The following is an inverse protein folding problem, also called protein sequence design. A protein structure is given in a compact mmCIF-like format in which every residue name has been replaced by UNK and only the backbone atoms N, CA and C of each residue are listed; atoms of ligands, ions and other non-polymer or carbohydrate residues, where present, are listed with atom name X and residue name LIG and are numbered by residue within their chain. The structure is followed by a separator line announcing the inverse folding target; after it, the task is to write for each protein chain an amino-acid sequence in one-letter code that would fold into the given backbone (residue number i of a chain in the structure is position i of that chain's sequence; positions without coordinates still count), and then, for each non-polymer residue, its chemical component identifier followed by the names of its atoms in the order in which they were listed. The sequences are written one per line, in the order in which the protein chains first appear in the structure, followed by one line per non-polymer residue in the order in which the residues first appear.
data_IF_321206637017
#
_entry.id   IF_321206637017
#
_cell.length_a   1.000
_cell.length_b   1.000
_cell.length_c   1.000
_cell.angle_alpha   90.00
_cell.angle_beta   90.00
_cell.angle_gamma   90.00
#
_symmetry.space_group_name_H-M   'P 1'
#
loop_
_entity.id
_entity.type
_entity.pdbx_description
1 polymer ?
#
# COMPACT_ATOMS: atom_id res chain seq x y z
N UNK A 1 50.72 -65.25 -15.24
CA UNK A 1 51.10 -63.73 -16.27
C UNK A 1 50.16 -63.08 -16.36
N UNK A 2 49.89 -62.33 -15.77
CA UNK A 2 48.60 -60.97 -16.35
C UNK A 2 49.61 -60.17 -16.79
N UNK A 3 49.19 -59.56 -17.70
CA UNK A 3 49.51 -58.04 -18.24
C UNK A 3 49.00 -57.07 -17.86
N UNK A 4 49.37 -56.58 -16.60
CA UNK A 4 49.41 -55.21 -16.09
C UNK A 4 48.93 -54.31 -17.31
N UNK A 5 47.62 -53.90 -17.41
CA UNK A 5 47.78 -52.81 -18.28
C UNK A 5 48.46 -51.12 -18.20
N UNK A 6 49.55 -50.95 -18.75
CA UNK A 6 49.86 -49.44 -18.39
C UNK A 6 48.83 -48.21 -18.52
N UNK A 7 49.13 -47.74 -17.20
CA UNK A 7 48.14 -46.53 -17.64
C UNK A 7 47.80 -45.75 -18.76
N UNK A 8 47.07 -46.04 -19.84
CA UNK A 8 46.96 -45.10 -20.88
C UNK A 8 47.01 -43.59 -20.55
N UNK A 9 47.44 -42.86 -20.50
CA UNK A 9 47.57 -41.04 -20.35
C UNK A 9 47.00 -40.23 -21.87
N UNK A 10 45.88 -40.05 -21.11
CA UNK A 10 45.35 -39.25 -22.03
C UNK A 10 46.45 -38.32 -23.23
N UNK A 11 45.72 -38.65 -25.04
CA UNK A 11 46.39 -38.49 -25.93
C UNK A 11 46.33 -37.02 -26.41
N UNK A 12 46.95 -35.78 -26.19
CA UNK A 12 46.54 -34.79 -26.50
C UNK A 12 46.93 -35.09 -27.94
N UNK A 13 46.27 -33.97 -28.85
CA UNK A 13 46.45 -33.33 -29.99
C UNK A 13 47.54 -32.12 -29.53
N UNK A 14 48.49 -31.73 -30.94
CA UNK A 14 49.33 -30.89 -30.80
C UNK A 14 48.72 -30.11 -32.47
N UNK A 15 49.24 -28.52 -31.92
CA UNK A 15 49.33 -27.80 -33.43
C UNK A 15 50.39 -26.55 -33.34
N UNK A 16 51.13 -26.59 -34.49
CA UNK A 16 52.36 -25.73 -34.45
C UNK A 16 51.81 -23.94 -34.05
N UNK A 17 51.61 -23.13 -33.24
CA UNK A 17 51.02 -21.91 -33.48
C UNK A 17 52.27 -20.69 -33.02
N UNK A 18 52.31 -19.99 -34.01
CA UNK A 18 54.17 -18.71 -33.51
C UNK A 18 54.96 -19.57 -33.53
N UNK A 19 55.46 -20.74 -34.34
CA UNK A 19 56.51 -21.66 -33.97
C UNK A 19 56.48 -22.33 -32.67
N UNK A 20 55.75 -22.35 -31.59
CA UNK A 20 55.76 -23.24 -30.74
C UNK A 20 54.09 -24.37 -31.10
N UNK A 21 54.72 -25.29 -30.12
CA UNK A 21 53.76 -26.38 -30.03
C UNK A 21 52.85 -26.21 -29.26
N UNK A 22 51.56 -25.81 -29.62
CA UNK A 22 50.52 -25.75 -28.63
C UNK A 22 49.50 -26.84 -28.69
N UNK A 23 48.82 -27.30 -27.21
CA UNK A 23 47.61 -28.45 -26.95
C UNK A 23 46.30 -27.82 -28.09
N UNK A 24 45.79 -28.59 -29.04
CA UNK A 24 44.47 -28.01 -29.51
C UNK A 24 43.24 -28.76 -28.69
N UNK A 25 42.50 -28.00 -28.40
CA UNK A 25 41.39 -28.24 -27.52
C UNK A 25 40.20 -28.33 -28.72
N UNK A 26 40.21 -29.81 -29.01
CA UNK A 26 38.91 -29.63 -29.86
C UNK A 26 37.60 -30.69 -29.71
N UNK A 27 37.60 -31.37 -28.31
CA UNK A 27 36.65 -32.05 -28.44
C UNK A 27 36.19 -31.69 -26.58
N UNK A 28 35.32 -31.89 -26.21
CA UNK A 28 34.71 -31.71 -24.37
C UNK A 28 35.78 -33.26 -23.86
N UNK A 29 36.38 -34.22 -24.36
CA UNK A 29 36.77 -34.96 -24.15
C UNK A 29 38.50 -33.91 -23.36
N UNK A 30 39.33 -33.28 -24.36
CA UNK A 30 40.08 -32.41 -24.13
C UNK A 30 40.06 -31.59 -22.96
N UNK A 31 39.00 -31.04 -22.95
CA UNK A 31 38.44 -30.45 -21.37
C UNK A 31 37.94 -30.84 -20.54
N UNK A 32 37.52 -32.82 -20.47
CA UNK A 32 37.82 -33.24 -19.11
C UNK A 32 38.64 -33.56 -18.72
N UNK A 33 39.69 -34.03 -19.59
CA UNK A 33 41.26 -34.13 -18.96
C UNK A 33 42.02 -32.84 -18.82
N UNK A 34 41.87 -31.95 -19.11
CA UNK A 34 42.59 -30.76 -18.71
C UNK A 34 43.34 -30.64 -17.45
N UNK A 35 43.04 -31.48 -16.41
CA UNK A 35 43.86 -31.55 -15.05
C UNK A 35 45.27 -32.44 -15.35
N UNK A 36 44.99 -33.68 -16.69
CA UNK A 36 46.04 -34.60 -16.94
C UNK A 36 47.21 -33.53 -17.92
N UNK A 37 46.92 -32.30 -18.58
CA UNK A 37 48.02 -31.23 -18.88
C UNK A 37 49.08 -31.33 -18.47
N UNK A 38 50.84 -31.02 -19.02
CA UNK A 38 51.63 -30.93 -18.19
C UNK A 38 51.73 -29.22 -17.84
N UNK A 39 51.21 -28.89 -17.13
CA UNK A 39 51.58 -27.21 -16.44
C UNK A 39 52.77 -26.24 -17.51
N UNK A 40 53.58 -27.24 -17.89
CA UNK A 40 54.81 -26.67 -18.90
C UNK A 40 53.81 -26.56 -20.15
N UNK A 41 53.08 -26.87 -20.70
CA UNK A 41 51.98 -26.41 -21.44
C UNK A 41 50.97 -25.01 -21.60
N UNK A 42 50.87 -24.84 -20.80
CA UNK A 42 50.03 -23.87 -20.04
C UNK A 42 50.60 -22.49 -20.57
N UNK A 43 49.85 -21.05 -21.60
CA UNK A 43 50.66 -20.21 -22.09
C UNK A 43 50.41 -19.00 -21.21
N UNK A 44 49.62 -18.80 -20.46
CA UNK A 44 48.94 -17.74 -19.65
C UNK A 44 48.66 -17.76 -17.85
N UNK A 45 49.69 -17.98 -17.09
CA UNK A 45 49.35 -18.30 -15.46
C UNK A 45 48.58 -17.65 -14.58
N UNK A 46 48.17 -16.01 -15.30
CA UNK A 46 47.04 -15.42 -14.74
C UNK A 46 46.52 -14.14 -16.04
N UNK A 47 45.10 -14.99 -16.42
CA UNK A 47 44.32 -13.80 -16.91
C UNK A 47 43.32 -12.68 -15.99
N UNK A 48 43.48 -11.93 -16.52
CA UNK A 48 42.35 -10.75 -15.83
C UNK A 48 40.74 -11.22 -16.12
N UNK A 49 39.79 -11.05 -15.16
CA UNK A 49 38.79 -10.78 -15.45
C UNK A 49 38.12 -9.80 -16.16
N UNK A 50 38.79 -8.58 -16.27
CA UNK A 50 38.02 -7.31 -17.00
C UNK A 50 39.30 -6.83 -18.10
N UNK A 51 38.49 -6.01 -19.25
CA UNK A 51 39.57 -5.37 -20.16
C UNK A 51 39.61 -6.61 -21.34
N UNK A 52 39.31 -7.76 -21.53
CA UNK A 52 38.95 -8.51 -22.41
C UNK A 52 37.79 -8.19 -23.31
N UNK A 53 37.94 -9.33 -24.82
CA UNK A 53 37.10 -9.24 -25.31
C UNK A 53 36.42 -10.35 -25.27
N UNK A 54 35.67 -10.42 -24.24
CA UNK A 54 35.03 -12.05 -23.38
C UNK A 54 33.66 -11.30 -22.34
N UNK A 55 32.88 -11.79 -22.44
CA UNK A 55 32.35 -11.45 -21.47
C UNK A 55 32.50 -11.57 -19.97
N UNK A 56 32.69 -10.15 -19.10
CA UNK A 56 33.19 -9.97 -17.84
C UNK A 56 32.13 -11.12 -16.73
N UNK A 57 30.85 -11.10 -17.16
CA UNK A 57 30.29 -11.96 -15.94
C UNK A 57 30.60 -13.59 -16.25
N UNK A 58 31.37 -13.88 -17.14
CA UNK A 58 30.88 -15.09 -17.87
C UNK A 58 32.88 -15.39 -17.28
N UNK A 59 33.85 -14.48 -17.00
CA UNK A 59 34.64 -14.60 -16.48
C UNK A 59 35.13 -14.57 -15.08
N UNK A 60 34.20 -13.50 -14.34
CA UNK A 60 33.59 -13.69 -12.86
C UNK A 60 33.50 -15.06 -12.36
N UNK A 61 32.62 -15.71 -13.34
CA UNK A 61 31.64 -17.44 -13.02
C UNK A 61 33.09 -18.28 -12.64
N UNK A 62 34.52 -17.56 -13.72
CA UNK A 62 35.57 -19.16 -13.88
C UNK A 62 36.47 -18.27 -12.56
N UNK A 63 36.55 -17.52 -12.10
CA UNK A 63 37.60 -16.65 -10.67
C UNK A 63 37.03 -16.72 -10.00
N UNK A 64 37.53 -17.40 -9.24
CA UNK A 64 36.95 -19.03 -7.97
C UNK A 64 36.80 -18.59 -6.69
N UNK A 65 38.00 -17.59 -6.43
CA UNK A 65 38.55 -16.72 -5.38
C UNK A 65 38.14 -15.42 -5.14
N UNK A 66 37.44 -15.00 -6.31
CA UNK A 66 37.15 -13.46 -6.60
C UNK A 66 37.93 -12.21 -6.70
N UNK A 67 39.43 -12.94 -6.51
CA UNK A 67 40.87 -11.81 -6.77
C UNK A 67 40.81 -11.07 -8.04
N UNK A 68 40.09 -11.25 -9.11
CA UNK A 68 40.20 -10.70 -10.10
C UNK A 68 40.96 -11.60 -11.44
N UNK A 69 41.43 -12.49 -11.31
CA UNK A 69 42.47 -13.35 -11.67
C UNK A 69 42.20 -14.48 -11.72
N UNK A 70 42.20 -15.40 -13.48
CA UNK A 70 42.17 -16.65 -13.53
C UNK A 70 43.51 -17.40 -13.50
N UNK A 71 43.11 -18.09 -12.89
CA UNK A 71 44.67 -19.37 -12.67
C UNK A 71 44.27 -20.58 -13.23
N UNK A 72 45.50 -21.94 -13.98
CA UNK A 72 45.36 -22.87 -14.19
C UNK A 72 44.03 -23.70 -13.49
N UNK A 73 44.30 -23.82 -12.16
CA UNK A 73 43.77 -24.19 -11.11
C UNK A 73 42.01 -23.65 -11.06
N UNK A 74 41.88 -22.38 -11.42
CA UNK A 74 40.65 -22.24 -12.00
C UNK A 74 39.86 -22.69 -13.11
N UNK A 75 40.40 -22.42 -14.00
CA UNK A 75 40.34 -23.57 -15.64
C UNK A 75 40.03 -24.81 -15.18
N UNK A 76 40.95 -25.32 -14.24
CA UNK A 76 40.49 -27.19 -14.11
C UNK A 76 39.07 -27.46 -13.21
N UNK A 77 39.16 -26.68 -12.38
CA UNK A 77 37.88 -26.43 -11.19
C UNK A 77 36.99 -26.31 -12.20
N UNK A 78 36.50 -25.44 -13.18
CA UNK A 78 35.78 -24.92 -13.75
C UNK A 78 35.59 -26.41 -15.17
N UNK A 79 36.31 -26.35 -15.69
CA UNK A 79 36.41 -27.59 -16.52
C UNK A 79 35.69 -28.86 -15.67
N UNK A 80 36.02 -29.33 -14.86
CA UNK A 80 35.73 -30.67 -14.10
C UNK A 80 33.95 -30.53 -13.40
N UNK A 81 33.69 -29.42 -13.20
CA UNK A 81 32.74 -29.01 -13.24
C UNK A 81 31.43 -28.50 -14.20
N UNK A 82 32.13 -28.31 -15.61
CA UNK A 82 30.99 -28.13 -17.05
C UNK A 82 30.87 -29.63 -17.29
N UNK A 83 32.25 -30.32 -17.13
CA UNK A 83 31.98 -31.76 -17.40
C UNK A 83 31.45 -32.88 -16.61
N UNK A 84 31.45 -32.77 -15.63
CA UNK A 84 30.55 -33.29 -14.57
C UNK A 84 29.36 -32.38 -14.97
N UNK A 85 28.73 -32.16 -15.26
CA UNK A 85 27.49 -30.93 -15.27
C UNK A 85 26.67 -32.01 -16.29
N UNK A 86 27.42 -32.00 -17.46
CA UNK A 86 26.60 -32.68 -18.96
C UNK A 86 27.18 -33.97 -18.86
N UNK A 87 26.08 -34.60 -20.04
CA UNK A 87 26.13 -36.32 -20.50
C UNK A 87 27.46 -36.38 -21.54
N UNK A 88 27.23 -35.29 -22.08
CA UNK A 88 28.08 -35.25 -23.31
C UNK A 88 28.90 -33.89 -23.00
N UNK A 89 30.45 -33.40 -23.18
CA UNK A 89 30.89 -33.14 -22.57
C UNK A 89 31.40 -32.02 -24.37
N UNK A 90 30.95 -32.55 -25.30
CA UNK A 90 31.03 -31.79 -26.40
C UNK A 90 30.31 -30.49 -26.57
N UNK A 91 29.20 -30.84 -26.02
CA UNK A 91 27.86 -29.84 -26.44
C UNK A 91 28.70 -28.30 -25.48
N UNK A 92 29.52 -28.11 -25.01
CA UNK A 92 30.87 -27.27 -24.48
C UNK A 92 30.70 -26.46 -26.12
N UNK A 93 31.13 -26.97 -26.83
CA UNK A 93 32.44 -26.67 -28.13
C UNK A 93 31.04 -26.31 -29.07
N UNK A 94 29.68 -26.65 -28.59
CA UNK A 94 28.74 -25.88 -30.18
C UNK A 94 28.38 -24.92 -30.08
N UNK A 95 28.81 -23.98 -29.05
CA UNK A 95 28.38 -22.31 -29.30
C UNK A 95 27.32 -22.05 -28.60
N UNK A 96 26.13 -23.27 -28.59
CA UNK A 96 24.64 -22.63 -28.27
C UNK A 96 24.16 -21.93 -27.30
N UNK A 97 23.56 -21.12 -27.36
CA UNK A 97 22.95 -20.33 -26.47
C UNK A 97 21.82 -21.07 -25.09
N UNK A 98 21.74 -22.49 -25.28
CA UNK A 98 21.12 -22.94 -24.93
C UNK A 98 21.45 -24.96 -24.53
N UNK A 99 20.26 -24.94 -24.02
CA UNK A 99 20.88 -26.46 -23.04
C UNK A 99 19.44 -27.97 -23.07
N UNK A 100 19.46 -28.63 -23.53
CA UNK A 100 18.40 -29.78 -22.98
C UNK A 100 18.21 -29.88 -21.38
N UNK A 101 17.34 -30.24 -20.78
CA UNK A 101 17.68 -30.87 -19.37
C UNK A 101 17.96 -32.25 -19.36
N UNK A 102 17.51 -32.63 -20.50
CA UNK A 102 18.24 -34.48 -20.63
C UNK A 102 19.25 -34.14 -21.25
N UNK A 103 20.08 -33.28 -21.61
CA UNK A 103 21.37 -33.59 -21.57
C UNK A 103 22.44 -32.66 -20.74
N UNK A 104 21.84 -32.45 -19.39
CA UNK A 104 22.36 -32.24 -18.01
C UNK A 104 22.60 -33.86 -17.01
N UNK A 105 23.66 -33.86 -16.41
CA UNK A 105 24.10 -35.27 -15.94
C UNK A 105 23.10 -35.25 -14.12
N UNK A 106 22.18 -36.15 -14.78
CA UNK A 106 21.00 -36.10 -13.50
C UNK A 106 21.78 -37.17 -12.21
N UNK A 107 22.57 -38.11 -13.03
CA UNK A 107 23.48 -38.66 -12.08
C UNK A 107 24.54 -38.76 -11.35
N UNK A 108 24.76 -37.38 -10.77
CA UNK A 108 25.83 -36.71 -10.10
C UNK A 108 24.98 -35.34 -9.01
N UNK A 109 25.02 -34.97 -8.29
CA UNK A 109 24.44 -33.87 -7.18
C UNK A 109 24.96 -32.46 -7.63
N UNK A 110 25.81 -32.26 -8.43
CA UNK A 110 26.06 -31.06 -9.87
C UNK A 110 24.76 -31.10 -10.36
N UNK A 111 24.35 -31.83 -11.29
CA UNK A 111 23.61 -31.71 -12.36
C UNK A 111 22.31 -32.22 -12.34
N UNK A 112 22.02 -32.84 -11.09
CA UNK A 112 21.23 -33.30 -10.29
C UNK A 112 20.37 -31.24 -9.72
N UNK A 113 20.71 -30.83 -9.16
CA UNK A 113 20.70 -29.06 -8.85
C UNK A 113 20.22 -28.56 -9.43
N UNK A 114 21.34 -28.58 -11.06
CA UNK A 114 20.92 -27.73 -12.49
C UNK A 114 19.44 -28.40 -12.88
N UNK A 115 19.67 -29.68 -12.86
CA UNK A 115 17.99 -30.04 -13.15
C UNK A 115 17.00 -29.79 -13.02
N UNK A 116 17.05 -30.01 -11.21
CA UNK A 116 15.97 -29.34 -10.49
C UNK A 116 15.27 -27.88 -10.77
N UNK A 117 16.77 -26.59 -10.69
CA UNK A 117 17.20 -25.06 -10.86
C UNK A 117 16.34 -24.89 -12.43
N UNK A 118 16.45 -25.68 -13.57
CA UNK A 118 16.27 -25.32 -14.86
C UNK A 118 14.64 -25.74 -14.86
N UNK A 119 13.80 -26.74 -14.45
CA UNK A 119 12.56 -27.04 -14.48
C UNK A 119 11.83 -25.90 -13.88
N UNK A 120 12.26 -25.55 -12.31
CA UNK A 120 12.11 -24.53 -11.42
C UNK A 120 11.87 -22.65 -12.64
N UNK A 121 13.10 -22.82 -12.87
CA UNK A 121 12.81 -21.56 -13.90
C UNK A 121 11.79 -21.77 -14.85
N UNK A 122 11.67 -22.74 -15.56
CA UNK A 122 10.94 -22.62 -17.03
C UNK A 122 9.72 -22.58 -16.62
N UNK A 123 9.02 -23.63 -15.20
CA UNK A 123 7.94 -23.53 -14.53
C UNK A 123 7.45 -21.90 -14.20
N UNK A 124 8.53 -20.89 -13.29
CA UNK A 124 8.26 -20.01 -12.97
C UNK A 124 8.11 -18.82 -14.14
N UNK A 125 8.83 -19.23 -15.48
CA UNK A 125 8.29 -18.27 -16.52
C UNK A 125 7.86 -18.49 -17.49
N UNK A 126 6.75 -19.61 -16.91
CA UNK A 126 5.46 -20.35 -17.82
C UNK A 126 5.44 -20.66 -18.68
N UNK A 127 6.90 -21.37 -19.35
CA UNK A 127 7.65 -21.77 -20.42
C UNK A 127 7.54 -23.91 -20.59
N UNK A 128 6.56 -23.92 -21.71
CA UNK A 128 6.61 -25.44 -21.43
C UNK A 128 7.85 -25.64 -22.28
N UNK A 129 8.18 -27.32 -22.18
CA UNK A 129 9.54 -27.85 -22.38
C UNK A 129 10.48 -28.13 -21.68
N UNK A 130 11.68 -28.66 -22.32
CA UNK A 130 12.71 -29.28 -21.37
C UNK A 130 13.71 -28.27 -21.68
N UNK A 131 14.13 -27.28 -22.68
CA UNK A 131 15.31 -27.01 -23.18
C UNK A 131 15.13 -24.90 -22.26
N UNK A 132 16.14 -25.37 -21.59
CA UNK A 132 16.47 -23.59 -21.04
C UNK A 132 17.83 -23.36 -21.78
N UNK A 133 17.00 -21.31 -21.87
CA UNK A 133 18.03 -20.68 -22.93
C UNK A 133 19.26 -19.73 -21.69
N UNK A 134 19.61 -18.74 -22.22
CA UNK A 134 20.61 -18.12 -21.70
C UNK A 134 19.46 -16.73 -21.16
N UNK A 135 18.72 -16.81 -22.41
CA UNK A 135 17.55 -15.41 -21.95
C UNK A 135 16.62 -16.29 -20.68
N UNK A 136 16.13 -17.13 -20.44
CA UNK A 136 15.98 -17.48 -19.35
C UNK A 136 16.46 -17.38 -18.31
N UNK A 137 17.34 -17.33 -18.17
CA UNK A 137 18.86 -17.15 -17.18
C UNK A 137 19.25 -15.67 -16.18
N UNK A 138 19.03 -14.78 -17.61
CA UNK A 138 19.24 -13.82 -17.62
C UNK A 138 18.39 -12.59 -16.48
N UNK A 139 17.28 -12.73 -16.70
CA UNK A 139 16.49 -11.78 -15.70
C UNK A 139 15.76 -12.14 -14.53
N UNK A 140 16.38 -12.43 -13.64
CA UNK A 140 15.94 -12.70 -12.27
C UNK A 140 14.87 -12.11 -11.52
N UNK A 141 14.52 -11.03 -11.67
CA UNK A 141 12.93 -10.48 -11.65
C UNK A 141 11.76 -11.17 -12.16
N UNK A 142 12.13 -11.38 -13.94
CA UNK A 142 10.77 -12.31 -14.54
C UNK A 142 10.83 -13.16 -14.00
N UNK A 143 12.11 -13.92 -13.49
CA UNK A 143 12.34 -15.33 -12.56
C UNK A 143 11.43 -16.15 -11.72
N UNK A 144 11.53 -14.67 -10.85
CA UNK A 144 10.07 -14.62 -9.48
C UNK A 144 9.21 -13.95 -9.54
N UNK A 145 9.05 -13.14 -10.25
CA UNK A 145 7.68 -11.86 -10.56
C UNK A 145 6.67 -12.52 -10.48
N UNK A 146 6.29 -13.69 -10.99
CA UNK A 146 5.10 -14.72 -11.16
C UNK A 146 4.86 -15.73 -10.12
N UNK A 147 5.73 -15.61 -9.26
CA UNK A 147 5.64 -16.53 -7.86
C UNK A 147 4.88 -16.34 -7.18
N UNK A 148 4.71 -17.10 -5.90
CA UNK A 148 3.39 -16.69 -5.01
C UNK A 148 4.32 -15.96 -3.83
N UNK A 149 5.30 -15.96 -3.87
CA UNK A 149 6.38 -15.09 -2.93
C UNK A 149 7.70 -14.94 -3.92
N UNK A 150 7.89 -13.69 -4.51
CA UNK A 150 8.51 -13.22 -5.39
C UNK A 150 9.38 -12.43 -4.38
N UNK A 151 9.16 -12.50 -2.91
CA UNK A 151 10.28 -11.85 -2.36
C UNK A 151 10.50 -9.81 -2.31
N UNK A 152 8.93 -9.42 -2.78
CA UNK A 152 8.98 -7.82 -3.27
C UNK A 152 8.18 -7.06 -2.10
N UNK A 153 7.57 -7.78 -0.79
CA UNK A 153 7.25 -7.33 0.44
C UNK A 153 6.30 -6.77 0.27
N UNK A 154 5.33 -7.20 -1.09
CA UNK A 154 3.92 -6.70 -1.08
C UNK A 154 3.22 -8.26 -1.08
N UNK A 155 1.89 -8.37 -0.36
CA UNK A 155 1.13 -9.76 -0.12
C UNK A 155 0.10 -9.44 -0.85
N UNK A 156 -0.37 -10.03 -1.84
CA UNK A 156 -1.91 -9.95 -2.72
C UNK A 156 -2.27 -11.30 -2.90
N UNK A 157 -3.66 -11.24 -3.24
CA UNK A 157 -4.82 -12.14 -2.95
C UNK A 157 -4.48 -13.49 -3.52
N UNK A 158 -3.65 -13.82 -4.36
CA UNK A 158 -2.61 -14.89 -4.98
C UNK A 158 -1.91 -14.97 -4.16
N UNK A 159 -1.22 -14.08 -2.92
CA UNK A 159 -0.32 -14.72 -2.05
C UNK A 159 -1.27 -16.32 -1.21
N UNK A 160 -2.12 -16.59 -1.43
CA UNK A 160 -2.57 -17.34 -0.43
C UNK A 160 -3.93 -18.08 -0.91
N UNK A 161 -4.04 -18.91 -0.65
CA UNK A 161 -5.28 -19.86 -0.64
C UNK A 161 -6.67 -19.69 0.03
N UNK A 162 -6.46 -19.30 1.15
CA UNK A 162 -7.23 -19.14 2.25
C UNK A 162 -8.36 -18.09 2.00
N UNK A 163 -9.53 -18.80 1.52
CA UNK A 163 -10.58 -17.55 1.32
C UNK A 163 -10.73 -16.27 2.35
N UNK A 164 -10.27 -16.21 3.37
CA UNK A 164 -10.45 -15.16 4.58
C UNK A 164 -9.49 -14.39 4.42
N UNK A 165 -7.78 -15.11 4.35
CA UNK A 165 -6.82 -13.95 4.02
C UNK A 165 -7.13 -13.20 2.50
N UNK A 166 -8.04 -14.31 1.74
CA UNK A 166 -8.50 -12.89 0.91
C UNK A 166 -8.52 -11.69 0.79
N UNK A 167 -10.34 -11.65 1.58
CA UNK A 167 -11.04 -10.63 2.48
C UNK A 167 -10.35 -10.16 2.58
N UNK A 168 -9.40 -10.43 3.72
CA UNK A 168 -8.46 -9.18 4.44
C UNK A 168 -7.74 -8.96 3.82
N UNK A 169 -7.36 -9.46 2.93
CA UNK A 169 -6.37 -8.62 1.75
C UNK A 169 -7.00 -7.85 0.88
N UNK A 170 -8.23 -8.15 0.24
CA UNK A 170 -8.74 -7.18 -0.55
C UNK A 170 -9.19 -6.12 0.15
N UNK A 171 -9.95 -5.88 1.36
CA UNK A 171 -10.04 -5.20 2.14
C UNK A 171 -9.15 -4.09 2.65
N UNK A 172 -7.75 -4.18 3.44
CA UNK A 172 -6.66 -3.89 3.35
C UNK A 172 -6.08 -2.86 2.37
N UNK A 173 -6.61 -3.38 0.55
CA UNK A 173 -6.40 -3.05 -0.76
C UNK A 173 -6.94 -1.56 -0.68
N UNK A 174 -8.01 -1.93 -0.64
CA UNK A 174 -9.36 -0.89 -0.84
C UNK A 174 -9.13 0.50 0.34
N UNK A 175 -8.33 0.44 1.84
CA UNK A 175 -8.70 1.08 2.77
C UNK A 175 -7.33 2.23 2.76
N UNK A 176 -5.83 0.90 1.98
CA UNK A 176 -4.92 1.83 2.22
C UNK A 176 -4.68 2.34 0.76
N UNK A 177 -5.24 1.82 -0.71
CA UNK A 177 -4.73 2.26 -1.96
C UNK A 177 -3.86 1.06 -2.70
N UNK A 178 -3.31 0.44 -1.60
CA UNK A 178 -2.87 -0.60 -2.21
C UNK A 178 -1.05 -0.26 -2.47
N UNK A 179 -0.38 -1.23 -3.01
CA UNK A 179 0.95 -1.19 -3.53
C UNK A 179 0.88 -2.28 -4.97
N UNK A 180 1.75 -1.94 -5.96
CA UNK A 180 1.77 -2.65 -7.22
C UNK A 180 2.77 -3.88 -7.10
N UNK A 181 2.80 -4.97 -6.89
CA UNK A 181 3.51 -5.99 -6.89
C UNK A 181 4.28 -6.18 -8.05
N UNK A 182 5.25 -7.05 -7.84
CA UNK A 182 6.49 -7.17 -9.14
C UNK A 182 5.69 -8.01 -10.34
N UNK A 183 4.76 -9.27 -9.85
CA UNK A 183 3.55 -10.10 -10.84
C UNK A 183 2.48 -8.46 -11.24
N UNK A 184 2.42 -7.50 -10.97
CA UNK A 184 1.17 -6.50 -11.88
C UNK A 184 0.15 -6.28 -11.15
N UNK A 185 -0.08 -7.16 -10.11
CA UNK A 185 -1.56 -6.99 -9.38
C UNK A 185 -1.39 -6.00 -8.35
N UNK A 186 -1.99 -5.70 -7.85
CA UNK A 186 -2.17 -4.84 -6.18
C UNK A 186 -2.40 -5.31 -5.27
N UNK A 187 -1.47 -5.31 -4.38
CA UNK A 187 -1.14 -5.96 -3.40
C UNK A 187 -1.01 -4.83 -1.64
N UNK A 188 -0.88 -5.37 -0.82
CA UNK A 188 -0.38 -4.54 0.74
C UNK A 188 0.84 -5.34 1.22
N UNK A 189 1.41 -3.95 1.23
CA UNK A 189 3.16 -4.04 2.03
C UNK A 189 2.30 -4.47 3.57
N UNK A 190 3.83 -4.69 4.54
CA UNK A 190 3.21 -4.50 5.45
C UNK A 190 3.02 -3.50 6.33
N UNK A 191 3.66 -2.37 5.84
CA UNK A 191 3.48 -1.36 6.86
C UNK A 191 1.56 -0.79 6.77
N UNK A 192 1.14 -1.44 4.81
CA UNK A 192 -0.06 -0.77 5.06
C UNK A 192 -0.67 -1.97 5.69
N UNK A 193 -0.61 -2.86 5.93
CA UNK A 193 -0.99 -3.98 6.93
C UNK A 193 -1.43 -3.66 8.31
N UNK A 194 -0.19 -3.19 8.73
CA UNK A 194 -0.03 -2.86 10.05
C UNK A 194 -1.31 -1.13 10.29
N UNK A 195 -1.05 -0.58 9.55
CA UNK A 195 -1.55 0.52 9.49
C UNK A 195 -3.36 0.10 9.04
N UNK A 196 -3.59 -0.57 8.41
CA UNK A 196 -4.37 -1.15 8.24
C UNK A 196 -5.90 -2.12 9.73
N UNK A 197 -5.21 -2.67 10.30
CA UNK A 197 -5.36 -2.95 12.00
C UNK A 197 -5.25 -1.90 12.86
N UNK A 198 -4.12 -0.92 12.34
CA UNK A 198 -4.14 0.20 13.53
C UNK A 198 -5.76 0.95 13.00
N UNK A 199 -6.27 1.02 12.01
CA UNK A 199 -7.54 1.41 11.25
C UNK A 199 -8.81 0.61 11.99
N UNK A 200 -8.68 -0.66 12.06
CA UNK A 200 -9.27 -1.58 12.25
C UNK A 200 -9.83 -0.81 14.01
N UNK A 201 -9.16 -0.90 14.78
CA UNK A 201 -8.57 -0.81 16.00
C UNK A 201 -9.35 0.43 16.43
N UNK A 202 -8.83 1.45 16.27
CA UNK A 202 -9.36 3.14 15.98
C UNK A 202 -10.53 2.96 15.72
N UNK A 203 -11.24 2.38 14.73
CA UNK A 203 -12.28 2.44 14.36
C UNK A 203 -13.91 1.73 15.68
N UNK A 204 -13.09 0.72 15.70
CA UNK A 204 -13.87 -0.05 16.74
C UNK A 204 -13.83 0.67 18.28
N UNK A 205 -12.72 0.82 18.28
CA UNK A 205 -12.55 1.58 20.01
C UNK A 205 -13.27 2.73 19.90
N UNK A 206 -13.67 3.94 18.63
CA UNK A 206 -14.65 4.74 18.56
C UNK A 206 -16.01 4.69 18.54
N UNK A 207 -16.39 3.43 17.73
CA UNK A 207 -17.67 2.87 17.76
C UNK A 207 -18.13 2.49 19.23
N UNK A 208 -17.25 1.69 20.05
CA UNK A 208 -17.78 1.57 21.57
C UNK A 208 -17.42 2.72 22.68
N UNK A 209 -16.75 3.74 21.60
CA UNK A 209 -16.81 5.00 22.83
C UNK A 209 -18.34 5.58 22.25
N UNK A 210 -19.61 5.17 21.75
CA UNK A 210 -20.57 5.50 21.06
C UNK A 210 -21.41 6.41 21.99
N UNK A 211 -21.80 7.28 22.40
CA UNK A 211 -22.56 8.35 23.36
C UNK A 211 -24.03 8.51 22.40
N UNK A 212 -25.11 8.28 23.36
CA UNK A 212 -26.32 8.61 23.03
C UNK A 212 -26.64 10.12 22.57
N UNK A 213 -27.55 9.68 21.12
CA UNK A 213 -27.73 10.83 20.23
C UNK A 213 -28.72 11.56 21.06
N UNK A 214 -28.68 13.12 21.49
CA UNK A 214 -29.61 13.55 22.28
C UNK A 214 -31.08 13.59 21.88
N UNK A 215 -31.01 13.37 20.37
CA UNK A 215 -32.52 13.57 19.52
C UNK A 215 -32.47 12.45 18.39
N UNK A 216 -31.96 11.48 18.87
CA UNK A 216 -31.64 10.43 17.71
C UNK A 216 -31.41 10.70 16.18
N UNK A 217 -32.19 10.29 15.37
CA UNK A 217 -31.76 10.85 14.18
C UNK A 217 -32.08 12.34 14.05
N UNK A 218 -32.46 12.69 14.54
CA UNK A 218 -32.61 14.63 14.19
C UNK A 218 -31.48 15.02 14.73
N UNK A 219 -30.36 14.50 15.62
CA UNK A 219 -29.56 14.88 16.54
C UNK A 219 -28.42 15.89 15.70
N UNK A 220 -28.08 15.28 14.21
CA UNK A 220 -27.30 16.35 13.74
C UNK A 220 -27.85 17.31 12.82
N UNK A 221 -29.23 17.12 12.76
CA UNK A 221 -30.08 18.56 12.05
C UNK A 221 -30.49 19.52 13.37
N UNK A 222 -30.51 19.36 14.44
CA UNK A 222 -30.85 19.85 15.35
C UNK A 222 -29.30 21.05 16.14
N UNK A 223 -28.28 20.18 15.77
CA UNK A 223 -27.21 20.52 16.30
C UNK A 223 -26.61 22.09 15.11
N UNK A 224 -26.95 21.87 13.83
CA UNK A 224 -26.75 22.57 12.82
C UNK A 224 -27.67 23.76 12.98
N UNK A 225 -28.68 23.91 13.30
CA UNK A 225 -29.86 24.54 13.36
C UNK A 225 -29.30 25.35 14.11
N UNK A 226 -29.25 24.64 15.68
CA UNK A 226 -28.36 25.13 17.25
C UNK A 226 -27.22 26.26 16.90
N UNK A 227 -26.15 25.33 15.98
CA UNK A 227 -25.29 26.41 15.74
C UNK A 227 -25.48 27.76 14.63
N UNK A 228 -26.23 27.28 13.48
CA UNK A 228 -26.58 28.80 12.80
C UNK A 228 -27.43 29.79 13.74
N UNK A 229 -28.23 29.51 14.98
CA UNK A 229 -28.92 30.68 15.42
C UNK A 229 -27.98 30.82 16.77
N UNK A 230 -27.20 30.04 17.60
CA UNK A 230 -26.49 30.52 18.61
C UNK A 230 -26.28 31.97 18.50
N UNK A 231 -25.76 32.77 17.74
CA UNK A 231 -24.71 33.62 17.81
C UNK A 231 -26.07 34.75 17.71
N UNK A 232 -27.15 34.53 16.93
CA UNK A 232 -28.30 35.42 16.66
C UNK A 232 -29.36 35.21 17.99
N UNK A 233 -29.68 33.98 18.98
CA UNK A 233 -29.91 34.12 20.11
C UNK A 233 -29.34 34.48 21.00
N UNK A 234 -28.01 34.56 21.34
CA UNK A 234 -27.15 35.75 22.06
C UNK A 234 -27.43 37.06 21.55
N UNK A 235 -27.11 37.10 20.69
CA UNK A 235 -27.36 38.87 19.99
C UNK A 235 -28.84 39.49 20.66
N UNK A 236 -30.11 38.69 20.40
CA UNK A 236 -31.30 39.26 20.99
C UNK A 236 -31.23 38.80 22.81
N UNK A 237 -30.62 37.92 23.39
CA UNK A 237 -30.51 38.15 24.68
C UNK A 237 -29.86 39.03 25.36
N UNK A 238 -28.66 39.83 24.66
CA UNK A 238 -27.97 41.05 25.11
C UNK A 238 -28.54 42.29 24.49
N UNK A 239 -29.40 42.51 23.95
CA UNK A 239 -29.90 43.61 23.12
C UNK A 239 -31.20 43.32 23.77
N UNK A 240 -31.97 42.61 24.74
CA UNK A 240 -33.13 42.52 25.54
C UNK A 240 -32.69 43.17 26.76
N UNK A 241 -31.46 42.25 27.53
CA UNK A 241 -30.89 43.08 28.39
C UNK A 241 -30.69 44.70 28.58
N UNK A 242 -29.92 45.21 27.50
CA UNK A 242 -29.47 46.75 27.40
C UNK A 242 -30.85 47.61 27.16
N UNK A 243 -31.45 46.52 26.72
CA UNK A 243 -33.19 47.40 26.32
C UNK A 243 -34.02 47.56 27.89
N UNK A 244 -33.47 46.40 28.82
CA UNK A 244 -33.95 46.63 30.06
C UNK A 244 -33.05 47.47 31.28
N UNK A 245 -32.01 47.63 30.96
CA UNK A 245 -31.43 48.84 31.34
C UNK A 245 -30.89 49.83 30.78
N UNK A 246 -31.54 50.45 29.76
CA UNK A 246 -31.52 51.74 29.24
C UNK A 246 -32.92 51.31 28.71
N UNK A 247 -34.27 51.72 28.58
CA UNK A 247 -35.60 51.59 28.38
C UNK A 247 -35.34 52.24 26.66
N UNK A 248 -34.78 53.85 27.18
CA UNK A 248 -35.14 55.25 25.68
C UNK A 248 -34.22 54.06 24.74
N UNK A 249 -32.82 53.23 24.92
CA UNK A 249 -32.59 52.99 23.82
C UNK A 249 -33.09 51.88 23.38
N UNK A 250 -34.67 51.46 23.96
CA UNK A 250 -35.08 49.71 22.71
C UNK A 250 -35.71 49.98 21.88
N UNK A 251 -36.04 51.11 20.83
CA UNK A 251 -35.99 51.49 19.39
C UNK A 251 -34.78 51.23 18.68
N UNK A 252 -33.55 51.86 19.22
CA UNK A 252 -32.56 51.53 18.24
C UNK A 252 -31.42 50.38 18.84
N UNK A 253 -31.96 49.45 19.32
CA UNK A 253 -32.28 47.97 19.53
C UNK A 253 -32.53 46.82 18.59
N UNK A 254 -34.09 47.25 18.48
CA UNK A 254 -34.92 46.38 17.58
C UNK A 254 -34.28 46.96 15.77
N UNK A 255 -35.05 46.00 15.04
CA UNK A 255 -35.77 46.51 14.02
C UNK A 255 -35.86 47.85 13.52
N UNK A 256 -35.02 48.66 12.80
CA UNK A 256 -35.62 49.75 12.77
C UNK A 256 -36.08 50.22 10.91
N UNK A 257 -37.34 50.54 11.22
CA UNK A 257 -37.97 51.08 10.12
C UNK A 257 -37.25 51.46 9.10
N UNK A 258 -36.46 52.32 8.69
CA UNK A 258 -35.41 53.15 7.82
C UNK A 258 -34.08 51.90 7.41
N UNK A 259 -34.25 50.92 8.21
CA UNK A 259 -33.34 49.50 7.77
C UNK A 259 -34.19 48.78 6.63
N UNK A 260 -35.51 48.70 6.89
CA UNK A 260 -36.96 47.96 6.48
C UNK A 260 -37.11 48.90 5.00
N UNK A 261 -37.02 50.06 5.01
CA UNK A 261 -37.31 50.66 3.80
C UNK A 261 -36.10 50.66 3.13
N UNK A 262 -35.15 50.86 3.52
CA UNK A 262 -34.09 50.75 2.43
C UNK A 262 -33.71 49.61 1.69
N UNK A 263 -34.74 48.29 1.98
CA UNK A 263 -34.21 47.25 1.11
C UNK A 263 -36.19 46.57 0.11
N UNK A 264 -37.19 47.79 0.96
CA UNK A 264 -38.44 47.66 0.34
C UNK A 264 -38.75 47.86 -0.83
N UNK A 265 -37.86 48.74 -1.78
CA UNK A 265 -38.14 49.00 -3.15
C UNK A 265 -37.74 48.07 -4.03
N UNK A 266 -36.98 46.96 -3.08
CA UNK A 266 -36.53 45.75 -4.15
C UNK A 266 -37.20 44.57 -4.06
N UNK A 267 -36.55 43.42 -4.38
CA UNK A 267 -37.91 42.08 -4.23
C UNK A 267 -37.16 41.26 -2.89
N UNK A 268 -38.07 41.94 -1.85
CA UNK A 268 -37.73 41.09 -0.28
C UNK A 268 -37.11 39.55 -0.50
N UNK A 269 -37.65 39.04 -1.38
CA UNK A 269 -37.51 37.55 -1.05
C UNK A 269 -35.72 37.45 -1.73
N UNK A 270 -35.28 37.82 -2.33
CA UNK A 270 -34.17 38.37 -2.99
C UNK A 270 -32.93 39.02 -1.84
N UNK A 271 -33.67 39.59 -0.89
CA UNK A 271 -32.69 40.35 0.19
C UNK A 271 -32.08 39.34 1.70
N UNK A 272 -32.13 38.56 1.64
CA UNK A 272 -31.95 37.26 2.77
C UNK A 272 -30.88 37.62 3.74
N UNK A 273 -29.77 37.91 3.15
CA UNK A 273 -28.66 38.34 3.84
C UNK A 273 -28.80 39.68 4.82
N UNK A 274 -29.67 40.03 4.27
CA UNK A 274 -29.92 42.09 5.19
C UNK A 274 -31.10 41.74 6.39
N UNK A 275 -31.71 40.73 5.52
CA UNK A 275 -33.16 40.25 6.56
C UNK A 275 -32.53 39.63 7.66
N UNK A 276 -31.65 38.30 7.56
CA UNK A 276 -30.71 37.63 8.65
C UNK A 276 -29.83 38.78 9.49
N UNK A 277 -29.25 39.80 8.68
CA UNK A 277 -28.33 40.69 9.83
C UNK A 277 -29.73 41.16 10.64
N UNK A 278 -30.91 41.39 11.28
CA UNK A 278 -31.72 42.37 11.87
C UNK A 278 -31.79 41.03 13.00
N UNK A 279 -32.28 41.43 14.41
CA UNK A 279 -32.40 40.56 15.63
C UNK A 279 -33.69 39.43 15.29
N UNK A 280 -33.47 38.31 16.04
CA UNK A 280 -33.89 37.01 15.56
C UNK A 280 -35.75 37.44 16.01
N UNK A 281 -36.28 38.02 16.61
CA UNK A 281 -37.37 38.80 17.68
C UNK A 281 -36.86 40.09 17.83
N UNK A 282 -38.13 40.70 17.75
CA UNK A 282 -38.49 42.37 18.26
C UNK A 282 -37.83 42.60 19.87
N UNK A 283 -37.61 43.53 20.33
CA UNK A 283 -36.97 43.70 20.91
C UNK A 283 -38.05 44.32 22.19
N UNK A 284 -38.46 43.91 23.07
CA UNK A 284 -39.38 44.67 23.62
C UNK A 284 -39.12 45.16 25.58
N UNK A 285 -37.67 44.41 25.72
CA UNK A 285 -37.10 44.53 27.29
C UNK A 285 -37.72 43.70 27.86
N UNK A 286 -37.90 42.60 27.71
CA UNK A 286 -38.16 41.23 28.38
C UNK A 286 -37.37 40.51 28.09
N UNK A 287 -36.84 39.97 28.96
CA UNK A 287 -35.32 38.91 29.21
C UNK A 287 -35.20 37.77 28.44
N UNK A 288 -36.81 37.33 28.42
CA UNK A 288 -37.05 35.79 27.37
C UNK A 288 -37.38 36.25 25.94
N UNK A 289 -37.08 34.95 25.40
CA UNK A 289 -37.88 35.18 23.82
C UNK A 289 -39.64 34.18 23.91
N UNK A 290 -40.40 35.21 23.29
CA UNK A 290 -41.66 34.78 23.38
C UNK A 290 -41.62 33.53 22.34
N UNK A 291 -41.62 32.02 22.59
CA UNK A 291 -41.95 31.15 21.65
C UNK A 291 -43.33 31.04 20.89
N UNK A 292 -44.62 31.91 20.93
CA UNK A 292 -45.55 32.11 20.11
C UNK A 292 -45.77 33.16 19.36
N UNK A 293 -44.70 34.05 19.56
CA UNK A 293 -44.53 34.87 18.68
C UNK A 293 -43.60 34.62 17.03
N UNK A 294 -43.88 35.94 16.28
CA UNK A 294 -43.20 36.05 15.11
C UNK A 294 -41.75 36.05 14.88
N UNK A 295 -41.30 34.80 14.61
CA UNK A 295 -39.58 35.43 14.38
C UNK A 295 -39.33 35.76 12.86
N UNK A 296 -37.80 36.47 12.75
CA UNK A 296 -37.32 37.01 11.86
C UNK A 296 -37.72 35.62 10.89
N UNK A 297 -38.44 36.09 9.59
CA UNK A 297 -38.03 34.72 8.58
C UNK A 297 -36.88 33.94 8.22
N UNK A 298 -35.89 34.84 7.81
CA UNK A 298 -34.34 34.05 7.45
C UNK A 298 -34.17 32.86 8.32
N UNK A 299 -34.30 33.12 9.63
CA UNK A 299 -34.25 31.91 10.80
C UNK A 299 -35.43 31.08 11.30
N UNK A 300 -36.72 31.42 10.45
CA UNK A 300 -37.64 30.26 10.89
C UNK A 300 -37.80 28.71 11.08
N UNK A 301 -36.75 28.57 9.60
CA UNK A 301 -36.08 27.11 9.31
C UNK A 301 -36.00 26.68 10.61
N UNK A 302 -33.89 26.89 10.63
CA UNK A 302 -33.68 26.40 11.67
C UNK A 302 -34.40 26.55 13.47
N UNK A 303 -35.05 27.52 13.35
CA UNK A 303 -35.34 28.04 15.08
C UNK A 303 -36.43 26.92 14.67
N UNK A 304 -37.40 26.53 13.93
CA UNK A 304 -38.86 25.47 14.03
C UNK A 304 -37.89 23.97 14.17
N UNK A 305 -36.70 23.94 13.54
CA UNK A 305 -36.12 22.64 13.41
C UNK A 305 -35.26 22.13 15.22
N UNK A 306 -34.73 23.67 15.74
CA UNK A 306 -34.74 23.28 17.52
C UNK A 306 -35.71 23.51 18.23
N UNK A 307 -36.96 24.35 18.31
CA UNK A 307 -38.22 23.53 18.77
C UNK A 307 -39.26 22.88 18.79
N UNK A 308 -38.75 21.98 17.61
CA UNK A 308 -39.90 20.75 17.63
C UNK A 308 -38.79 19.65 17.96
N UNK A 309 -37.82 19.37 18.44
CA UNK A 309 -36.73 19.16 18.63
C UNK A 309 -36.30 18.81 20.37
N UNK A 310 -35.90 20.11 20.55
CA UNK A 310 -34.79 20.34 22.07
C UNK A 310 -36.23 21.21 22.53
N UNK A 311 -37.52 21.86 22.60
CA UNK A 311 -38.10 22.73 23.64
C UNK A 311 -39.38 21.85 24.13
N UNK A 312 -39.25 21.89 25.32
CA UNK A 312 -40.36 20.96 25.68
C UNK A 312 -41.66 21.70 25.17
N UNK A 313 -42.53 20.67 24.51
CA UNK A 313 -43.89 21.35 24.54
C UNK A 313 -44.96 21.61 25.24
N UNK A 314 -45.14 23.03 25.09
CA UNK A 314 -46.41 23.87 25.46
C UNK A 314 -45.46 24.66 26.27
N UNK A 315 -44.27 25.05 26.61
CA UNK A 315 -43.26 26.21 26.70
C UNK A 315 -43.42 27.40 25.93
N UNK A 316 -43.87 28.53 27.00
CA UNK A 316 -43.89 29.56 26.04
C UNK A 316 -43.16 30.55 25.90
N UNK A 317 -42.82 30.64 26.67
CA UNK A 317 -41.05 31.48 26.94
C UNK A 317 -39.72 30.66 26.68
N UNK A 318 -38.53 31.38 26.59
CA UNK A 318 -37.61 30.80 26.49
C UNK A 318 -36.20 31.68 26.97
N UNK A 319 -35.24 31.33 28.28
CA UNK A 319 -34.52 32.32 28.35
C UNK A 319 -33.13 31.77 28.23
N UNK A 320 -32.23 32.66 28.11
CA UNK A 320 -30.48 32.68 27.83
C UNK A 320 -30.03 30.89 28.29
N UNK A 321 -30.48 30.87 29.97
CA UNK A 321 -30.58 30.00 30.71
C UNK A 321 -30.85 28.21 29.72
N UNK A 322 -31.73 28.93 29.14
CA UNK A 322 -32.35 27.35 28.67
C UNK A 322 -31.83 27.33 26.79
N UNK A 323 -31.36 28.49 26.52
CA UNK A 323 -30.67 28.10 25.42
C UNK A 323 -29.43 27.37 25.63
N UNK A 324 -29.09 27.80 26.56
CA UNK A 324 -27.78 27.43 27.25
C UNK A 324 -27.48 26.02 27.49
N UNK A 325 -28.45 25.63 27.76
CA UNK A 325 -28.92 24.21 28.21
C UNK A 325 -29.22 22.87 27.42
N UNK A 326 -29.83 23.93 26.15
CA UNK A 326 -29.82 22.77 24.76
C UNK A 326 -28.55 22.70 24.43
N UNK A 327 -27.93 23.77 24.23
CA UNK A 327 -26.04 23.59 23.92
C UNK A 327 -25.31 22.57 24.67
N UNK A 328 -25.71 22.60 25.62
CA UNK A 328 -24.84 21.55 26.59
C UNK A 328 -24.96 20.14 26.14
N UNK A 329 -26.57 20.09 26.02
CA UNK A 329 -26.63 18.39 25.64
C UNK A 329 -26.25 17.96 24.16
N UNK A 330 -25.54 18.83 23.10
CA UNK A 330 -25.06 18.15 22.35
C UNK A 330 -23.35 17.70 22.73
N UNK A 331 -22.72 18.21 23.34
CA UNK A 331 -21.38 18.77 23.73
C UNK A 331 -20.64 16.72 23.83
N UNK A 332 -21.46 16.20 24.42
CA UNK A 332 -21.08 14.97 24.32
C UNK A 332 -20.65 13.99 23.07
N UNK A 333 -22.10 14.35 22.48
CA UNK A 333 -22.01 14.05 20.79
C UNK A 333 -21.09 14.57 19.95
N UNK A 334 -20.54 16.09 19.96
CA UNK A 334 -19.95 16.69 19.40
C UNK A 334 -18.30 16.43 19.78
N UNK A 335 -18.47 16.44 20.35
CA UNK A 335 -17.01 15.74 20.94
C UNK A 335 -16.51 14.25 20.26
N UNK A 336 -17.16 13.16 20.65
CA UNK A 336 -17.06 12.03 20.11
C UNK A 336 -17.60 11.80 18.50
N UNK A 337 -18.25 12.33 17.73
CA UNK A 337 -17.94 12.82 15.98
C UNK A 337 -16.89 13.55 16.19
N UNK A 338 -16.11 14.09 16.62
CA UNK A 338 -15.14 14.77 16.15
C UNK A 338 -13.70 14.16 16.70
N UNK A 339 -13.78 13.08 17.67
CA UNK A 339 -13.23 11.71 17.76
C UNK A 339 -12.97 10.92 17.11
N UNK A 340 -13.90 10.74 16.01
CA UNK A 340 -13.69 9.35 14.78
C UNK A 340 -12.52 9.56 14.54
N UNK A 341 -12.02 8.48 14.27
CA UNK A 341 -10.88 7.36 14.03
C UNK A 341 -11.10 6.31 12.62
N UNK A 342 -9.79 5.71 12.10
CA UNK A 342 -9.91 4.68 11.29
C UNK A 342 -11.51 5.23 10.06
N UNK A 343 -11.57 5.80 9.67
CA UNK A 343 -12.41 6.50 8.37
C UNK A 343 -12.03 5.37 6.95
N UNK A 344 -11.04 4.85 6.91
CA UNK A 344 -9.95 4.30 6.15
C UNK A 344 -11.27 2.71 6.24
N UNK A 345 -11.41 2.63 7.05
CA UNK A 345 -11.81 0.90 7.12
C UNK A 345 -13.93 1.19 7.36
N UNK A 346 -14.15 2.03 7.22
CA UNK A 346 -15.50 2.55 7.76
C UNK A 346 -16.40 1.91 6.81
N UNK A 347 -16.13 1.84 5.30
CA UNK A 347 -16.93 1.21 4.57
C UNK A 347 -17.71 -0.26 4.81
N UNK A 348 -16.06 -0.77 5.30
CA UNK A 348 -16.57 -2.40 5.90
C UNK A 348 -17.76 -2.39 6.98
N UNK A 349 -18.07 -2.15 7.76
CA UNK A 349 -19.27 -1.52 8.49
C UNK A 349 -18.74 -2.29 9.75
N UNK A 350 -18.99 -2.03 11.42
CA UNK A 350 -18.32 -2.84 12.49
C UNK A 350 -18.63 -3.79 12.60
N UNK A 351 -19.25 -4.33 12.31
CA UNK A 351 -19.64 -6.24 12.70
C UNK A 351 -18.69 -6.54 11.56
N UNK A 352 -18.04 -6.30 10.60
CA UNK A 352 -16.68 -7.06 10.10
C UNK A 352 -15.22 -6.40 10.10
N UNK A 353 -15.30 -5.00 10.57
CA UNK A 353 -13.85 -4.73 11.71
C UNK A 353 -14.21 -5.37 12.98
N UNK A 354 -14.79 -5.88 13.54
CA UNK A 354 -14.22 -6.54 14.80
C UNK A 354 -14.22 -8.26 14.45
N UNK A 355 -15.30 -8.65 13.34
CA UNK A 355 -14.81 -10.41 12.90
C UNK A 355 -12.82 -10.27 12.58
N UNK A 356 -12.55 -9.40 11.77
CA UNK A 356 -11.30 -9.40 11.09
C UNK A 356 -10.33 -8.86 12.68
N UNK A 357 -10.81 -8.27 13.70
CA UNK A 357 -9.67 -7.87 15.06
C UNK A 357 -9.84 -9.05 15.66
N UNK A 358 -10.96 -10.04 15.38
CA UNK A 358 -10.72 -11.17 16.19
C UNK A 358 -9.99 -12.28 15.67
N UNK A 359 -9.65 -12.19 13.78
CA UNK A 359 -9.21 -13.36 13.04
C UNK A 359 -7.49 -12.76 13.64
N UNK A 360 -7.08 -11.82 13.58
CA UNK A 360 -5.83 -11.40 13.74
C UNK A 360 -5.41 -12.37 15.17
N UNK A 361 -4.12 -12.88 14.70
CA UNK A 361 -3.60 -13.77 15.96
C UNK A 361 -2.43 -13.51 16.75
#
# INVERSE_FOLDING_TARGET
MALIKKDQKYKWNFENIGGCSRVRIASGQDIAHLDELDVKMWTVLSCPTKGLEIDEKSLKYMDRDADGKIRVNDVISVSKWMTGALKNPDLLLEGKDSVNIDEINAENEIGLKLCKAAKQILSNLGKEGERISLADTADSAAIFAKTRYNGDGVITVTSTDDPAEKEVIAAAVASTGGTMDRSGEIGVSGAQLEQFYADLKAYSDWCAAEVQAPFADKTDAVIAAYQALDAKMKDFFMRSRLAAFSPDSTSALDVQTSRIEAISAENLSAKGDEIAAYPIARITGQEELELTASINPAWAAPFKTVKEAAIEAGKKTLSETDWAAIGAKFKAYTAWKAAKAGASVEPLGIAKVNEMLQQDK
#
